data_IF_993546454374
#
_entry.id   IF_993546454374
#
_cell.length_a   1.000
_cell.length_b   1.000
_cell.length_c   1.000
_cell.angle_alpha   90.00
_cell.angle_beta   90.00
_cell.angle_gamma   90.00
#
_symmetry.space_group_name_H-M   'P 1'
#
loop_
_entity.id
_entity.type
_entity.pdbx_description
1 polymer ?
#
# COMPACT_ATOMS: atom_id res chain seq x y z
N UNK A 1 17.22 14.77 2.05
CA UNK A 1 15.60 15.50 1.75
C UNK A 1 14.63 14.46 1.27
N UNK A 2 14.27 13.69 1.52
CA UNK A 2 13.27 12.52 1.22
C UNK A 2 12.15 13.22 1.21
N UNK A 3 11.49 14.19 0.10
CA UNK A 3 9.49 14.36 -0.31
C UNK A 3 9.57 12.90 -0.76
N UNK A 4 8.44 12.54 -0.02
CA UNK A 4 7.66 11.39 -1.30
C UNK A 4 7.03 11.87 -1.98
N UNK A 5 7.50 13.08 -2.51
CA UNK A 5 6.74 13.71 -3.84
C UNK A 5 8.10 14.56 -4.41
N UNK A 6 8.64 14.46 -5.33
CA UNK A 6 9.75 15.41 -5.57
C UNK A 6 9.15 16.41 -6.72
N UNK A 7 8.12 16.38 -7.13
CA UNK A 7 7.97 16.92 -8.51
C UNK A 7 6.92 18.28 -8.38
N UNK A 8 6.76 18.18 -7.25
CA UNK A 8 5.51 18.84 -6.87
C UNK A 8 5.14 20.26 -8.01
N UNK A 9 6.53 21.59 -8.05
CA UNK A 9 6.06 22.35 -9.02
C UNK A 9 6.31 21.98 -10.45
N UNK A 10 6.73 20.46 -11.15
CA UNK A 10 5.89 20.08 -12.79
C UNK A 10 4.82 19.82 -12.72
N UNK A 11 4.45 19.20 -11.51
CA UNK A 11 2.68 18.66 -11.69
C UNK A 11 1.49 20.13 -11.68
N UNK A 12 2.10 21.08 -10.57
CA UNK A 12 1.72 22.39 -10.43
C UNK A 12 1.05 22.79 -11.58
N UNK A 13 2.49 23.25 -12.56
CA UNK A 13 2.53 23.93 -13.82
C UNK A 13 1.85 22.98 -14.86
N UNK A 14 1.77 21.61 -14.87
CA UNK A 14 1.02 20.83 -16.00
C UNK A 14 -0.35 20.94 -15.78
N UNK A 15 -0.96 21.07 -14.54
CA UNK A 15 -2.17 21.03 -13.93
C UNK A 15 -2.66 22.10 -14.25
N UNK A 16 -1.81 23.69 -14.21
CA UNK A 16 -1.71 24.81 -14.68
C UNK A 16 -2.45 25.29 -16.30
N UNK A 17 -1.36 24.48 -16.40
CA UNK A 17 -1.50 24.70 -18.83
C UNK A 17 -2.84 23.62 -18.99
N UNK A 18 -3.31 22.52 -18.20
CA UNK A 18 -4.33 22.39 -19.14
C UNK A 18 -5.56 22.97 -18.66
N UNK A 19 -5.73 23.50 -17.56
CA UNK A 19 -7.19 24.67 -17.44
C UNK A 19 -6.98 25.67 -18.37
N UNK A 20 -5.65 26.26 -18.22
CA UNK A 20 -5.80 27.42 -19.49
C UNK A 20 -5.89 27.19 -21.08
N UNK A 21 -5.81 25.75 -21.52
CA UNK A 21 -5.79 24.95 -22.79
C UNK A 21 -7.17 24.76 -22.83
N UNK A 22 -8.40 23.93 -21.53
CA UNK A 22 -8.93 23.42 -21.80
C UNK A 22 -10.30 24.11 -21.07
N UNK A 23 -10.22 25.41 -20.11
CA UNK A 23 -11.05 25.98 -19.35
C UNK A 23 -11.28 25.23 -18.06
N UNK A 24 -11.97 26.39 -17.19
CA UNK A 24 -12.04 25.89 -15.68
C UNK A 24 -13.96 24.42 -15.80
N UNK A 25 -14.25 24.34 -16.92
CA UNK A 25 -15.44 23.29 -17.06
C UNK A 25 -14.98 22.11 -17.08
N UNK A 26 -13.37 21.78 -17.30
CA UNK A 26 -13.55 20.97 -16.92
C UNK A 26 -13.58 20.36 -15.84
N UNK A 27 -13.43 20.85 -14.70
CA UNK A 27 -13.32 20.38 -13.44
C UNK A 27 -14.62 19.73 -13.14
N UNK A 28 -15.51 19.66 -14.08
CA UNK A 28 -16.69 19.23 -13.78
C UNK A 28 -16.78 17.76 -14.94
N UNK A 29 -15.95 17.51 -15.69
CA UNK A 29 -15.62 16.58 -16.28
C UNK A 29 -14.56 15.88 -16.00
N UNK A 30 -14.55 14.81 -14.97
CA UNK A 30 -13.84 14.03 -13.93
C UNK A 30 -13.40 13.08 -14.83
N UNK A 31 -14.00 12.54 -16.10
CA UNK A 31 -13.73 11.47 -17.09
C UNK A 31 -12.54 12.34 -17.73
N UNK A 32 -13.08 13.49 -18.44
CA UNK A 32 -11.94 14.06 -19.25
C UNK A 32 -11.01 14.53 -18.78
N UNK A 33 -10.69 15.21 -17.41
CA UNK A 33 -9.79 15.67 -16.99
C UNK A 33 -8.72 14.34 -16.64
N UNK A 34 -9.35 12.95 -16.39
CA UNK A 34 -8.18 12.09 -15.85
C UNK A 34 -8.03 11.75 -17.56
N UNK A 35 -8.87 11.40 -18.23
CA UNK A 35 -7.89 11.67 -19.75
C UNK A 35 -7.14 11.83 -20.09
N UNK A 36 -6.79 13.54 -20.01
CA UNK A 36 -5.93 14.67 -20.51
C UNK A 36 -4.30 14.44 -19.60
N UNK A 37 -4.74 14.17 -18.41
CA UNK A 37 -3.55 14.41 -17.63
C UNK A 37 -2.28 13.13 -18.02
N UNK A 38 -2.34 11.96 -19.04
CA UNK A 38 -1.29 11.45 -19.59
C UNK A 38 -0.96 12.02 -20.08
N UNK A 39 -1.43 13.38 -20.84
CA UNK A 39 -0.81 13.89 -21.95
C UNK A 39 0.33 15.06 -21.52
N UNK A 40 -0.07 15.95 -20.51
CA UNK A 40 0.43 16.91 -19.84
C UNK A 40 1.79 16.83 -18.83
N UNK A 41 1.35 14.93 -17.86
CA UNK A 41 2.25 14.68 -17.26
C UNK A 41 2.98 13.18 -17.08
N UNK A 42 3.09 12.72 -18.26
CA UNK A 42 3.54 11.80 -18.97
C UNK A 42 4.84 10.69 -18.31
N UNK A 43 5.83 11.36 -17.54
CA UNK A 43 7.03 10.76 -16.82
C UNK A 43 6.71 11.47 -15.37
N UNK A 44 5.49 11.91 -14.86
CA UNK A 44 4.74 11.84 -13.19
C UNK A 44 3.84 10.68 -12.92
N UNK A 45 4.28 9.36 -13.24
CA UNK A 45 3.25 8.30 -13.10
C UNK A 45 2.72 8.55 -11.77
N UNK A 46 3.54 8.75 -10.36
CA UNK A 46 2.74 8.86 -9.56
C UNK A 46 2.08 9.80 -9.10
N UNK A 47 2.40 10.83 -8.98
CA UNK A 47 1.66 11.76 -8.79
C UNK A 47 0.15 12.16 -9.31
N UNK A 48 0.28 11.95 -11.07
CA UNK A 48 -0.72 11.59 -12.15
C UNK A 48 -1.61 10.91 -11.53
N UNK A 49 -1.10 9.50 -11.06
CA UNK A 49 -2.26 8.61 -10.25
C UNK A 49 -3.15 8.97 -9.23
N UNK A 50 -2.33 9.52 -8.35
CA UNK A 50 -2.91 10.39 -7.14
C UNK A 50 -4.20 11.07 -7.61
N UNK A 51 -3.61 12.25 -8.24
CA UNK A 51 -4.21 13.32 -9.13
C UNK A 51 -5.28 12.53 -8.92
N UNK A 52 -5.43 11.47 -10.31
CA UNK A 52 -6.72 10.77 -10.91
C UNK A 52 -7.72 9.96 -9.62
N UNK A 53 -6.74 9.81 -8.82
CA UNK A 53 -7.62 8.91 -7.80
C UNK A 53 -8.66 10.02 -7.55
N UNK A 54 -8.20 11.13 -6.67
CA UNK A 54 -8.80 12.23 -6.40
C UNK A 54 -9.95 12.79 -7.13
N UNK A 55 -9.80 13.15 -8.22
CA UNK A 55 -10.58 13.54 -9.16
C UNK A 55 -11.67 12.49 -9.58
N UNK A 56 -11.41 11.30 -9.24
CA UNK A 56 -12.60 10.34 -9.34
C UNK A 56 -13.04 9.99 -8.10
N UNK A 57 -12.59 10.75 -7.35
CA UNK A 57 -13.62 10.38 -6.20
C UNK A 57 -14.38 12.14 -5.86
N UNK A 58 -14.25 12.69 -7.08
CA UNK A 58 -15.38 14.03 -6.94
C UNK A 58 -14.70 15.28 -5.80
N UNK A 59 -13.65 14.80 -5.47
CA UNK A 59 -13.17 16.08 -4.49
C UNK A 59 -12.68 17.19 -4.86
N UNK A 60 -12.63 17.69 -6.54
CA UNK A 60 -12.47 18.95 -6.92
C UNK A 60 -14.30 19.51 -6.97
N UNK A 61 -14.67 18.50 -7.24
CA UNK A 61 -16.24 18.97 -7.66
C UNK A 61 -16.98 19.79 -5.98
N UNK A 62 -16.21 18.75 -5.23
CA UNK A 62 -16.79 19.04 -4.00
C UNK A 62 -16.58 20.30 -3.28
N UNK A 63 -15.06 20.68 -3.66
CA UNK A 63 -14.16 21.62 -3.41
C UNK A 63 -15.26 23.03 -4.00
N UNK A 64 -15.28 23.26 -5.57
CA UNK A 64 -15.56 23.89 -5.63
C UNK A 64 -17.36 24.65 -5.82
N UNK A 65 -18.33 23.61 -5.21
CA UNK A 65 -19.54 23.29 -4.46
C UNK A 65 -19.26 24.65 -3.40
N UNK A 66 -18.80 24.32 -2.66
CA UNK A 66 -18.32 24.90 -1.19
C UNK A 66 -17.63 26.49 -1.78
N UNK A 67 -18.80 27.50 -1.05
CA UNK A 67 -18.30 28.82 -1.42
C UNK A 67 -17.25 29.42 -0.22
N UNK A 68 -17.17 28.85 0.71
CA UNK A 68 -15.55 29.22 1.65
C UNK A 68 -14.54 28.68 1.12
N UNK A 69 -13.50 29.10 0.62
CA UNK A 69 -12.64 28.73 0.22
C UNK A 69 -11.85 27.56 1.47
N UNK A 70 -11.81 28.04 2.67
CA UNK A 70 -11.01 27.82 3.90
C UNK A 70 -12.10 26.80 4.35
N UNK A 71 -13.29 26.29 4.26
CA UNK A 71 -13.78 25.71 4.66
C UNK A 71 -13.80 24.46 3.64
N UNK A 72 -13.74 24.63 2.43
CA UNK A 72 -13.58 23.90 1.14
C UNK A 72 -12.27 22.76 1.33
N UNK A 73 -11.29 23.43 1.67
CA UNK A 73 -10.32 22.82 1.77
C UNK A 73 -10.03 22.03 3.44
N UNK A 74 -10.66 22.48 4.15
CA UNK A 74 -10.76 21.64 5.49
C UNK A 74 -11.95 20.36 5.21
N UNK A 75 -12.75 20.44 4.40
CA UNK A 75 -13.60 19.48 4.12
C UNK A 75 -12.45 18.25 3.32
N UNK A 76 -11.99 19.10 2.15
CA UNK A 76 -11.52 18.12 1.45
C UNK A 76 -10.04 17.30 2.06
N UNK A 77 -9.53 18.17 2.83
CA UNK A 77 -8.55 17.21 3.94
C UNK A 77 -8.99 16.15 4.76
N UNK A 78 -10.25 16.25 5.48
CA UNK A 78 -10.89 15.82 6.06
C UNK A 78 -11.02 14.58 5.81
N UNK A 79 -11.77 14.61 4.14
CA UNK A 79 -11.95 13.34 3.01
C UNK A 79 -11.14 12.90 2.58
N UNK A 80 -10.43 13.39 2.25
CA UNK A 80 -8.88 12.53 1.59
C UNK A 80 -8.18 11.79 2.96
N UNK A 81 -8.21 12.36 3.98
CA UNK A 81 -7.81 11.67 5.07
C UNK A 81 -8.47 10.59 6.01
N UNK A 82 -10.00 10.38 5.81
CA UNK A 82 -10.90 9.59 6.64
C UNK A 82 -11.62 9.07 5.27
N UNK A 83 -11.82 9.28 4.43
CA UNK A 83 -13.11 8.63 3.62
C UNK A 83 -11.68 7.98 2.45
N UNK A 84 -11.40 8.44 2.04
CA UNK A 84 -10.38 8.63 1.20
C UNK A 84 -9.23 7.40 1.29
N UNK A 85 -8.95 7.25 2.54
CA UNK A 85 -7.45 7.26 3.75
C UNK A 85 -6.18 7.46 2.88
N UNK A 86 -6.12 8.57 2.62
CA UNK A 86 -5.00 9.03 2.03
C UNK A 86 -4.06 9.75 3.16
N UNK A 87 -2.72 9.00 2.72
CA UNK A 87 -1.57 9.86 3.44
C UNK A 87 -1.98 11.54 3.90
N UNK A 88 -1.54 12.01 5.05
CA UNK A 88 -1.15 13.24 5.55
C UNK A 88 -0.52 13.93 4.37
N UNK A 89 0.86 13.67 4.09
CA UNK A 89 1.76 14.32 3.28
C UNK A 89 0.82 13.99 1.38
N UNK A 90 0.60 12.78 1.34
CA UNK A 90 -0.32 12.67 0.09
C UNK A 90 -1.82 13.31 0.03
N UNK A 91 -2.43 13.63 1.23
CA UNK A 91 -3.35 14.96 1.43
C UNK A 91 -2.54 16.14 0.97
N UNK A 92 -1.76 16.65 1.59
CA UNK A 92 -1.05 18.29 1.54
C UNK A 92 -0.69 18.42 0.69
N UNK A 93 0.04 17.59 -0.71
CA UNK A 93 0.71 17.20 -1.81
C UNK A 93 -0.90 18.04 -2.55
N UNK A 94 -2.06 16.97 -2.90
CA UNK A 94 -3.16 17.33 -3.51
C UNK A 94 -3.62 18.63 -3.16
N UNK A 95 -3.65 18.85 -2.00
CA UNK A 95 -4.46 20.29 -1.55
C UNK A 95 -3.42 21.49 -1.99
N UNK A 96 -2.17 21.43 -2.23
CA UNK A 96 -1.28 22.27 -2.81
C UNK A 96 -1.35 22.64 -3.91
N UNK A 97 -1.49 21.13 -4.86
CA UNK A 97 -1.71 21.32 -6.49
C UNK A 97 -2.88 21.69 -6.50
N UNK A 98 -4.24 21.88 -5.88
CA UNK A 98 -5.26 21.96 -6.37
C UNK A 98 -5.61 23.75 -6.39
N UNK A 99 -5.46 23.93 -5.23
CA UNK A 99 -5.11 25.34 -4.41
C UNK A 99 -4.83 26.79 -5.33
N UNK A 100 -3.03 25.72 -5.76
CA UNK A 100 -2.69 26.34 -6.57
C UNK A 100 -2.88 26.67 -8.04
N UNK A 101 -3.87 25.61 -8.42
CA UNK A 101 -4.54 25.15 -9.83
C UNK A 101 -5.64 26.31 -9.32
N UNK A 102 -6.54 26.47 -8.48
CA UNK A 102 -7.22 27.71 -8.42
C UNK A 102 -7.21 28.97 -7.77
N UNK A 103 -5.53 28.89 -7.40
CA UNK A 103 -5.34 30.36 -7.69
C UNK A 103 -5.69 30.66 -5.87
N UNK A 104 -5.98 29.66 -5.09
CA UNK A 104 -6.62 30.02 -3.51
C UNK A 104 -4.94 29.58 -2.94
N UNK A 105 -5.08 31.10 -1.79
CA UNK A 105 -4.17 31.00 -0.37
C UNK A 105 -4.46 29.70 -0.23
N UNK A 106 -2.92 28.68 0.24
CA UNK A 106 -2.92 27.93 1.11
C UNK A 106 -1.56 27.72 1.72
N UNK A 107 -1.51 26.96 2.55
CA UNK A 107 0.00 26.64 3.22
C UNK A 107 -0.17 25.47 3.62
N UNK A 108 0.45 24.19 3.27
CA UNK A 108 0.64 23.12 3.77
C UNK A 108 0.74 23.00 5.37
N UNK A 109 0.32 22.13 5.91
CA UNK A 109 0.70 22.10 6.93
C UNK A 109 1.82 21.28 7.85
N UNK A 110 2.27 20.61 6.55
CA UNK A 110 3.67 19.62 7.04
C UNK A 110 4.96 20.59 6.90
N UNK A 111 5.38 20.45 8.17
CA UNK A 111 6.54 20.71 8.52
C UNK A 111 7.21 20.18 7.84
N UNK A 112 8.43 20.06 6.48
CA UNK A 112 9.23 19.49 6.32
C UNK A 112 10.18 19.16 7.38
N UNK A 113 10.27 18.33 8.88
CA UNK A 113 10.65 17.04 9.28
C UNK A 113 10.85 15.92 8.91
N UNK A 114 11.86 15.54 8.62
CA UNK A 114 12.43 13.81 8.39
C UNK A 114 11.37 13.29 9.61
N UNK A 115 10.63 12.04 9.44
CA UNK A 115 10.30 10.80 10.21
C UNK A 115 11.47 11.38 11.55
N UNK A 116 10.82 11.16 12.87
CA UNK A 116 12.06 10.84 13.58
C UNK A 116 12.69 9.78 13.45
N UNK A 117 13.64 9.66 13.42
CA UNK A 117 14.74 8.70 12.96
C UNK A 117 14.49 7.35 14.38
N UNK A 118 14.15 6.41 14.23
CA UNK A 118 13.50 5.52 15.54
C UNK A 118 15.21 6.37 16.18
N UNK A 119 14.81 6.55 17.66
CA UNK A 119 16.16 6.69 18.51
C UNK A 119 16.97 5.57 18.65
N UNK A 120 18.41 5.88 18.40
CA UNK A 120 19.44 5.09 18.68
C UNK A 120 19.41 4.44 20.09
N UNK A 121 18.90 3.25 20.03
CA UNK A 121 19.31 2.62 21.45
C UNK A 121 20.96 2.66 21.66
N UNK A 122 21.15 3.13 23.16
CA UNK A 122 22.14 3.74 23.86
C UNK A 122 23.52 2.70 23.95
N UNK A 123 24.81 3.24 22.73
CA UNK A 123 25.54 2.67 22.97
C UNK A 123 26.31 1.40 23.85
N UNK A 124 26.45 0.48 23.19
CA UNK A 124 26.42 -0.29 24.27
C UNK A 124 28.45 -0.46 23.48
N UNK A 125 29.33 -0.47 24.63
CA UNK A 125 30.83 -0.61 24.32
C UNK A 125 30.90 -2.14 23.77
N UNK A 126 31.91 -2.03 22.68
CA UNK A 126 32.34 -3.33 22.01
C UNK A 126 33.50 -3.66 22.59
N UNK A 127 33.32 -4.93 23.50
CA UNK A 127 34.38 -5.88 23.93
C UNK A 127 34.22 -6.90 22.78
N UNK A 128 35.75 -6.98 22.11
CA UNK A 128 35.88 -8.05 21.46
C UNK A 128 35.74 -9.24 22.15
N UNK A 129 34.85 -10.60 21.06
CA UNK A 129 35.56 -11.40 20.82
C UNK A 129 35.11 -12.15 19.20
N UNK A 130 35.90 -12.88 18.82
CA UNK A 130 35.80 -13.09 17.14
C UNK A 130 34.66 -14.20 16.59
N UNK A 131 34.53 -14.20 15.44
CA UNK A 131 34.81 -14.93 14.79
C UNK A 131 33.76 -15.22 14.01
N UNK A 132 32.92 -14.64 12.75
CA UNK A 132 33.12 -15.29 11.02
C UNK A 132 32.88 -14.45 10.11
N UNK A 133 33.39 -13.71 9.47
CA UNK A 133 32.81 -13.19 8.21
C UNK A 133 31.68 -13.75 7.05
N UNK A 134 30.66 -12.76 7.72
CA UNK A 134 29.66 -13.15 6.43
C UNK A 134 30.07 -11.57 5.42
N UNK A 135 29.77 -12.18 3.97
CA UNK A 135 30.90 -11.12 3.23
C UNK A 135 29.37 -10.43 2.79
N UNK A 136 30.06 -8.72 3.21
CA UNK A 136 29.12 -7.58 2.05
C UNK A 136 28.71 -7.90 1.05
N UNK A 137 27.70 -8.45 0.71
CA UNK A 137 27.33 -8.30 -0.83
C UNK A 137 26.74 -7.01 -1.51
N UNK A 138 27.59 -7.16 -2.82
CA UNK A 138 27.32 -6.01 -3.40
C UNK A 138 25.74 -5.45 -3.42
N UNK A 139 25.68 -4.62 -4.07
CA UNK A 139 24.46 -3.66 -3.91
C UNK A 139 23.53 -4.46 -4.84
N UNK A 140 22.72 -5.08 -4.66
CA UNK A 140 22.13 -5.59 -5.52
C UNK A 140 21.58 -4.75 -6.96
N UNK A 141 21.45 -4.79 -8.25
CA UNK A 141 21.36 -4.23 -9.29
C UNK A 141 19.98 -4.58 -9.14
N UNK A 142 18.64 -3.59 -8.78
CA UNK A 142 17.65 -3.72 -9.06
C UNK A 142 16.95 -3.70 -10.26
N UNK A 143 16.68 -4.56 -10.60
CA UNK A 143 15.81 -4.88 -12.42
C UNK A 143 14.29 -4.45 -11.75
N UNK A 144 13.20 -3.12 -12.03
CA UNK A 144 12.07 -3.35 -11.76
C UNK A 144 11.13 -3.47 -12.69
N UNK A 145 10.11 -4.35 -12.02
CA UNK A 145 8.99 -4.86 -13.00
C UNK A 145 8.00 -3.52 -12.85
N UNK A 146 7.98 -2.67 -13.80
CA UNK A 146 7.03 -1.46 -14.02
C UNK A 146 5.62 -1.94 -14.35
N UNK A 147 4.74 -0.54 -13.82
CA UNK A 147 3.57 -1.19 -14.27
C UNK A 147 3.21 -0.74 -15.79
N UNK A 148 3.79 0.02 -16.60
CA UNK A 148 4.26 -0.36 -18.52
C UNK A 148 4.56 -1.88 -18.40
N UNK A 149 5.20 -2.71 -18.17
CA UNK A 149 5.72 -4.33 -18.12
C UNK A 149 4.72 -4.87 -17.92
N UNK A 150 3.38 -4.55 -17.51
CA UNK A 150 2.53 -5.36 -16.59
C UNK A 150 1.42 -4.78 -17.98
N UNK A 151 1.41 -3.85 -18.82
CA UNK A 151 0.04 -3.41 -20.14
C UNK A 151 0.41 -4.73 -20.82
N UNK A 152 1.01 -5.62 -21.27
CA UNK A 152 0.86 -6.51 -22.33
C UNK A 152 -0.20 -8.04 -21.22
N UNK A 153 -0.03 -7.56 -20.16
CA UNK A 153 -1.01 -8.94 -19.60
C UNK A 153 -2.13 -8.58 -19.00
N UNK A 154 -2.58 -7.30 -19.46
CA UNK A 154 -4.13 -6.66 -18.69
C UNK A 154 -5.20 -7.80 -19.10
N UNK A 155 -5.38 -8.68 -20.31
CA UNK A 155 -6.02 -9.66 -20.15
C UNK A 155 -5.61 -10.64 -20.49
N UNK A 156 -4.70 -11.07 -19.68
CA UNK A 156 -4.21 -12.63 -19.27
C UNK A 156 -4.62 -13.03 -18.41
N UNK A 157 -5.65 -14.57 -18.17
CA UNK A 157 -5.73 -14.66 -16.76
C UNK A 157 -4.62 -15.30 -15.91
N UNK A 158 -3.75 -15.63 -16.93
CA UNK A 158 -2.61 -16.51 -16.06
C UNK A 158 -1.38 -15.69 -16.58
N UNK A 159 -0.56 -15.22 -15.55
CA UNK A 159 0.61 -13.82 -16.07
C UNK A 159 1.71 -14.89 -15.02
N UNK A 160 3.12 -15.24 -16.01
CA UNK A 160 4.01 -15.37 -15.58
C UNK A 160 5.19 -14.28 -15.69
N UNK A 161 5.86 -13.95 -14.89
CA UNK A 161 6.66 -12.67 -14.95
C UNK A 161 7.97 -12.80 -15.35
N UNK A 162 8.88 -12.39 -15.98
CA UNK A 162 9.94 -13.33 -16.59
C UNK A 162 10.98 -13.56 -15.25
N UNK A 163 12.17 -14.27 -15.20
CA UNK A 163 13.26 -14.04 -14.51
C UNK A 163 14.32 -12.81 -14.32
N UNK A 164 14.76 -12.70 -13.31
CA UNK A 164 15.22 -11.08 -13.61
C UNK A 164 15.37 -10.19 -13.12
N UNK A 165 13.79 -10.11 -13.01
CA UNK A 165 13.37 -8.90 -12.01
C UNK A 165 13.11 -8.96 -10.66
N UNK A 166 13.82 -7.96 -9.72
CA UNK A 166 14.02 -8.10 -8.46
C UNK A 166 12.99 -7.77 -7.64
N UNK A 167 11.95 -6.58 -8.26
CA UNK A 167 11.07 -5.43 -7.70
C UNK A 167 9.99 -5.86 -8.38
N UNK A 168 8.53 -6.29 -8.06
CA UNK A 168 7.43 -5.79 -9.05
C UNK A 168 6.88 -4.03 -8.36
N UNK A 169 6.92 -3.17 -9.08
CA UNK A 169 6.77 -1.74 -8.60
C UNK A 169 5.39 -1.34 -8.14
N UNK A 170 4.93 -0.12 -7.67
CA UNK A 170 3.93 -0.17 -6.85
C UNK A 170 3.08 0.07 -7.79
N UNK A 171 1.73 -0.07 -7.73
CA UNK A 171 0.28 -0.58 -8.66
C UNK A 171 0.60 -1.10 -10.17
N UNK A 172 1.71 -2.02 -10.14
CA UNK A 172 2.17 -2.84 -11.55
C UNK A 172 1.11 -3.20 -12.06
N UNK A 173 0.05 -4.63 -11.63
CA UNK A 173 -1.28 -4.78 -11.60
C UNK A 173 -1.95 -4.40 -11.57
N UNK A 174 -2.62 -3.49 -10.39
CA UNK A 174 -3.69 -2.24 -10.18
C UNK A 174 -4.31 -2.66 -10.41
N UNK A 175 -5.76 -3.20 -10.88
CA UNK A 175 -7.45 -3.55 -11.16
C UNK A 175 -7.15 -4.09 -11.98
N UNK A 176 -6.63 -4.87 -12.26
CA UNK A 176 -6.02 -6.14 -13.38
C UNK A 176 -7.18 -7.04 -13.49
N UNK A 177 -8.41 -7.00 -13.87
CA UNK A 177 -9.38 -7.47 -13.79
C UNK A 177 -9.86 -8.87 -14.66
N UNK A 178 -8.94 -8.84 -15.32
CA UNK A 178 -8.80 -10.40 -16.04
C UNK A 178 -7.72 -11.44 -14.90
N UNK A 179 -7.00 -10.84 -14.43
CA UNK A 179 -6.19 -11.67 -13.95
C UNK A 179 -6.23 -12.71 -12.80
N UNK A 180 -5.79 -13.91 -12.94
CA UNK A 180 -6.44 -15.14 -12.31
C UNK A 180 -5.36 -15.52 -11.29
N UNK A 181 -4.03 -15.92 -11.77
CA UNK A 181 -3.07 -16.41 -11.31
C UNK A 181 -1.97 -15.49 -11.62
N UNK A 182 -0.71 -15.31 -10.56
CA UNK A 182 0.75 -15.28 -11.11
C UNK A 182 1.43 -15.56 -10.34
N UNK A 183 2.49 -15.78 -11.13
CA UNK A 183 3.76 -16.58 -10.83
C UNK A 183 5.24 -14.91 -10.79
N UNK A 184 4.90 -15.11 -9.99
CA UNK A 184 6.77 -14.00 -9.51
C UNK A 184 7.97 -15.16 -9.71
N UNK A 185 8.38 -13.99 -9.96
CA UNK A 185 10.18 -14.42 -10.30
C UNK A 185 10.64 -15.14 -9.26
N UNK A 186 11.59 -15.99 -9.30
CA UNK A 186 12.55 -16.33 -8.36
C UNK A 186 13.18 -15.19 -8.03
N UNK A 187 13.79 -14.46 -8.64
CA UNK A 187 14.75 -12.92 -8.09
C UNK A 187 13.91 -12.02 -7.78
N UNK A 188 12.78 -12.28 -7.28
CA UNK A 188 12.09 -10.68 -6.82
C UNK A 188 12.21 -10.83 -5.31
N UNK A 189 12.46 -10.02 -4.90
CA UNK A 189 12.77 -9.66 -3.30
C UNK A 189 11.56 -8.29 -2.84
N UNK A 190 11.05 -7.75 -3.89
CA UNK A 190 9.92 -6.69 -3.43
C UNK A 190 8.69 -6.83 -4.17
N UNK A 191 7.77 -6.55 -3.36
CA UNK A 191 6.11 -6.37 -4.18
C UNK A 191 5.99 -5.00 -3.48
N UNK A 192 5.85 -4.45 -4.95
CA UNK A 192 5.66 -2.74 -4.24
C UNK A 192 4.26 -2.14 -3.81
N UNK A 193 3.71 -0.79 -3.15
CA UNK A 193 2.59 -0.62 -3.00
C UNK A 193 1.62 -0.55 -3.57
N UNK A 194 0.19 -1.64 -3.01
CA UNK A 194 -0.77 -1.43 -4.48
C UNK A 194 -0.74 -2.25 -5.59
N UNK A 195 0.82 -3.37 -5.78
CA UNK A 195 1.15 -3.42 -6.74
C UNK A 195 0.01 -4.73 -7.28
N UNK A 196 -0.81 -5.55 -7.01
CA UNK A 196 -1.97 -6.29 -7.12
C UNK A 196 -3.35 -5.83 -6.71
N UNK A 197 -3.43 -4.69 -6.30
CA UNK A 197 -4.88 -4.05 -5.65
C UNK A 197 -5.87 -4.29 -6.84
N UNK A 198 -7.10 -4.24 -5.99
CA UNK A 198 -8.30 -4.24 -7.00
C UNK A 198 -8.41 -5.56 -8.35
N UNK A 199 -7.20 -6.58 -7.87
CA UNK A 199 -7.23 -7.55 -9.06
C UNK A 199 -8.49 -8.44 -8.24
N UNK A 200 -9.77 -8.53 -8.26
CA UNK A 200 -10.78 -8.89 -7.86
C UNK A 200 -11.31 -10.37 -8.79
N UNK A 201 -10.33 -11.17 -9.44
CA UNK A 201 -10.08 -12.40 -10.26
C UNK A 201 -8.99 -12.89 -9.39
N UNK A 202 -7.94 -12.37 -9.01
CA UNK A 202 -7.06 -12.69 -8.96
C UNK A 202 -7.23 -13.88 -7.76
N UNK A 203 -7.14 -15.55 -8.09
CA UNK A 203 -7.19 -16.39 -6.99
C UNK A 203 -5.81 -16.96 -6.38
N UNK A 204 -5.12 -16.86 -7.21
CA UNK A 204 -3.84 -17.39 -6.77
C UNK A 204 -2.30 -16.83 -7.30
N UNK A 205 -1.75 -16.93 -6.56
CA UNK A 205 0.05 -16.04 -6.61
C UNK A 205 0.58 -17.10 -6.02
N UNK A 206 1.71 -16.92 -6.80
CA UNK A 206 3.12 -17.94 -6.12
C UNK A 206 3.91 -17.08 -5.87
N UNK A 207 4.22 -17.17 -4.71
CA UNK A 207 5.39 -16.18 -4.67
C UNK A 207 6.89 -16.50 -4.61
N UNK A 208 7.88 -15.59 -4.61
CA UNK A 208 9.22 -16.54 -3.83
C UNK A 208 9.73 -16.82 -3.03
N UNK A 209 10.55 -17.55 -2.25
CA UNK A 209 11.47 -17.91 -1.53
C UNK A 209 12.33 -16.56 -0.86
N UNK A 210 12.87 -15.82 -1.71
CA UNK A 210 13.80 -14.80 -2.01
C UNK A 210 12.71 -13.36 -1.57
N UNK A 211 11.51 -13.41 -1.73
CA UNK A 211 10.59 -12.43 -1.11
C UNK A 211 10.71 -12.09 0.33
N UNK A 212 11.48 -10.72 0.10
CA UNK A 212 11.81 -10.28 1.88
C UNK A 212 10.34 -8.99 2.17
N UNK A 213 10.07 -7.91 0.81
CA UNK A 213 8.91 -6.95 1.33
C UNK A 213 7.71 -7.18 0.35
N UNK A 214 6.63 -7.13 0.98
CA UNK A 214 5.17 -6.81 0.32
C UNK A 214 5.04 -5.84 1.04
N UNK A 215 4.57 -4.93 0.16
CA UNK A 215 4.34 -2.93 0.70
C UNK A 215 2.87 -3.44 1.14
N UNK A 216 2.48 -1.73 1.89
CA UNK A 216 1.34 -1.61 2.00
C UNK A 216 -0.13 -1.74 0.67
N UNK A 217 -0.95 -2.88 0.93
CA UNK A 217 -2.31 -2.44 0.25
C UNK A 217 -1.74 -3.23 -0.88
N UNK A 218 -0.38 -3.78 -1.03
CA UNK A 218 0.00 -5.08 -2.19
C UNK A 218 -1.02 -5.80 -2.75
N UNK A 219 -2.33 -6.50 -1.76
CA UNK A 219 -2.90 -7.36 -2.48
C UNK A 219 -4.69 -7.22 -1.97
N UNK A 220 -4.34 -5.34 -1.73
CA UNK A 220 -5.72 -4.99 -1.52
C UNK A 220 -7.11 -5.17 -2.14
N UNK A 221 -8.11 -5.42 -2.20
CA UNK A 221 -9.45 -5.78 -2.62
C UNK A 221 -9.23 -6.86 -3.69
N UNK A 222 -8.10 -7.92 -3.66
CA UNK A 222 -8.39 -9.23 -4.42
C UNK A 222 -9.30 -10.32 -3.94
N UNK A 223 -10.34 -9.56 -4.09
CA UNK A 223 -11.74 -10.46 -3.25
C UNK A 223 -11.56 -12.30 -4.21
N UNK A 224 -11.27 -12.33 -5.08
CA UNK A 224 -11.18 -14.04 -5.41
C UNK A 224 -9.82 -14.87 -4.83
N UNK A 225 -9.06 -14.21 -3.99
CA UNK A 225 -7.78 -14.72 -3.39
C UNK A 225 -7.94 -15.94 -2.40
N UNK A 226 -7.99 -17.21 -2.49
CA UNK A 226 -8.38 -17.71 -1.70
C UNK A 226 -7.40 -18.33 -0.78
N UNK A 227 -6.12 -18.29 -1.01
CA UNK A 227 -5.00 -18.99 -0.48
C UNK A 227 -3.69 -18.39 -0.46
N UNK A 228 -3.10 -17.75 0.29
CA UNK A 228 -1.66 -17.34 0.09
C UNK A 228 -0.84 -18.10 1.07
N UNK A 229 0.62 -18.20 0.80
CA UNK A 229 1.64 -18.95 1.58
C UNK A 229 2.63 -17.73 1.90
N UNK A 230 2.92 -17.24 2.77
CA UNK A 230 4.09 -16.02 2.60
C UNK A 230 5.68 -16.70 3.29
N UNK A 231 6.51 -16.50 2.32
CA UNK A 231 7.57 -17.50 2.46
C UNK A 231 8.11 -16.80 3.54
N UNK A 232 8.81 -17.64 4.22
CA UNK A 232 9.94 -16.92 5.57
C UNK A 232 10.92 -15.87 5.30
N UNK A 233 10.76 -15.31 4.37
CA UNK A 233 11.74 -14.51 3.91
C UNK A 233 11.04 -12.71 4.66
N UNK A 234 9.64 -13.21 5.00
CA UNK A 234 8.93 -11.75 5.18
C UNK A 234 8.94 -11.17 7.07
N UNK A 235 8.93 -10.03 6.77
CA UNK A 235 9.06 -9.74 8.59
C UNK A 235 7.86 -9.17 9.13
N UNK A 236 7.47 -8.27 8.04
CA UNK A 236 6.49 -7.84 8.25
C UNK A 236 5.32 -7.95 7.39
N UNK A 237 3.71 -7.62 7.65
CA UNK A 237 2.42 -7.62 6.89
C UNK A 237 1.83 -6.06 6.84
N UNK A 238 2.32 -5.44 6.18
CA UNK A 238 2.11 -3.97 6.28
C UNK A 238 0.77 -3.30 6.47
N UNK A 239 0.53 -2.25 6.63
CA UNK A 239 -0.96 -1.99 6.66
C UNK A 239 -1.58 -2.13 5.31
N UNK A 240 -3.37 -2.07 5.19
CA UNK A 240 -3.86 -2.92 4.03
C UNK A 240 -3.69 -3.95 3.25
N UNK A 241 -2.72 -4.93 3.57
CA UNK A 241 -1.89 -5.74 2.56
C UNK A 241 -2.64 -6.51 2.54
N UNK A 242 -3.94 -7.19 2.73
CA UNK A 242 -4.88 -8.34 2.41
C UNK A 242 -5.83 -7.49 2.60
N UNK A 243 -6.27 -6.36 3.09
CA UNK A 243 -7.71 -5.82 3.30
C UNK A 243 -8.71 -6.37 1.97
N UNK A 244 -9.61 -6.31 2.73
CA UNK A 244 -11.14 -6.79 1.64
C UNK A 244 -10.45 -8.13 0.72
N UNK A 245 -9.89 -8.97 0.85
CA UNK A 245 -9.36 -10.20 0.72
C UNK A 245 -10.93 -11.18 0.78
N UNK A 246 -11.68 -11.07 0.52
CA UNK A 246 -13.38 -11.39 1.15
C UNK A 246 -13.02 -13.28 0.82
N UNK A 247 -13.07 -13.44 0.07
CA UNK A 247 -12.31 -15.07 -0.25
C UNK A 247 -11.26 -15.78 -0.09
N UNK A 248 -10.72 -15.19 0.93
CA UNK A 248 -8.81 -15.57 1.46
C UNK A 248 -9.92 -16.41 2.86
N UNK A 249 -9.72 -17.19 2.99
CA UNK A 249 -9.97 -18.65 3.40
C UNK A 249 -8.68 -19.13 4.37
N UNK A 250 -7.60 -19.30 3.92
CA UNK A 250 -6.25 -19.81 4.54
C UNK A 250 -5.19 -18.88 4.05
N UNK A 251 -4.49 -18.76 5.41
CA UNK A 251 -3.15 -17.60 5.38
C UNK A 251 -2.27 -18.12 5.84
N UNK A 252 -0.85 -18.48 5.77
CA UNK A 252 0.41 -19.31 5.90
C UNK A 252 0.96 -18.08 6.01
N UNK A 253 1.27 -17.55 7.80
CA UNK A 253 1.85 -16.58 8.34
C UNK A 253 3.48 -16.96 9.16
N UNK A 254 4.59 -16.76 8.03
CA UNK A 254 5.56 -17.27 8.70
C UNK A 254 6.07 -16.93 10.17
N UNK A 255 7.08 -18.17 11.06
CA UNK A 255 7.81 -17.39 12.14
C UNK A 255 8.60 -16.23 11.78
N UNK A 256 8.74 -15.91 10.73
CA UNK A 256 9.77 -14.48 10.85
C UNK A 256 8.98 -13.51 10.87
N UNK A 257 7.64 -13.42 10.75
CA UNK A 257 6.85 -11.99 11.19
C UNK A 257 6.66 -11.33 12.23
N UNK A 258 7.36 -10.17 12.60
CA UNK A 258 7.18 -9.42 14.06
C UNK A 258 6.08 -8.39 13.90
N UNK A 259 5.80 -8.20 13.04
CA UNK A 259 4.60 -7.03 13.18
C UNK A 259 3.46 -6.94 11.93
N UNK A 260 2.18 -7.25 12.09
CA UNK A 260 0.76 -6.85 11.49
C UNK A 260 0.62 -5.28 11.61
N UNK A 261 0.29 -4.35 10.13
CA UNK A 261 -0.19 -3.53 10.39
C UNK A 261 -1.46 -3.04 10.00
N UNK A 262 -2.12 -1.53 10.26
CA UNK A 262 -3.38 -1.62 10.50
C UNK A 262 -4.41 -1.85 9.34
N UNK A 263 -5.03 -2.20 10.06
CA UNK A 263 -6.51 -2.69 8.64
C UNK A 263 -6.16 -4.40 8.04
N UNK A 264 -4.62 -4.71 8.16
CA UNK A 264 -4.07 -5.54 7.01
C UNK A 264 -4.66 -7.11 6.68
N UNK A 265 -5.88 -7.59 7.54
CA UNK A 265 -6.62 -8.46 7.30
C UNK A 265 -8.58 -7.88 7.08
N UNK A 266 -8.61 -6.69 7.29
CA UNK A 266 -10.05 -6.26 6.80
C UNK A 266 -10.74 -6.12 6.07
N UNK A 267 -11.99 -6.95 6.21
CA UNK A 267 -13.00 -7.58 5.27
C UNK A 267 -12.82 -9.08 5.06
N UNK A 268 -11.44 -10.14 5.36
CA UNK A 268 -11.56 -11.28 4.85
C UNK A 268 -12.41 -12.22 5.57
N UNK A 269 -13.61 -11.91 5.15
CA UNK A 269 -15.18 -11.99 6.05
C UNK A 269 -15.03 -13.76 5.70
N UNK A 270 -14.22 -14.93 4.63
CA UNK A 270 -13.71 -16.06 5.00
C UNK A 270 -12.59 -16.47 5.89
N UNK A 271 -12.17 -15.86 6.20
CA UNK A 271 -10.79 -16.02 7.10
C UNK A 271 -10.86 -16.82 8.24
N UNK A 272 -10.84 -18.16 8.36
CA UNK A 272 -11.18 -18.86 9.67
C UNK A 272 -9.69 -19.02 10.57
N UNK A 273 -9.24 -20.00 9.76
CA UNK A 273 -7.53 -20.04 11.35
C UNK A 273 -6.98 -19.63 11.00
N UNK A 274 -6.21 -18.51 12.11
CA UNK A 274 -4.38 -17.89 11.47
C UNK A 274 -3.99 -18.49 12.25
N UNK A 275 -2.91 -18.96 12.45
CA UNK A 275 -1.87 -19.12 13.22
C UNK A 275 -0.79 -18.00 13.15
N UNK A 276 -1.07 -17.10 13.96
CA UNK A 276 0.09 -15.78 14.54
C UNK A 276 1.51 -16.38 15.95
N UNK A 277 2.07 -16.23 14.80
CA UNK A 277 3.67 -17.04 15.59
C UNK A 277 4.26 -16.19 17.08
N UNK A 278 4.78 -16.55 17.51
CA UNK A 278 5.11 -15.62 19.01
C UNK A 278 6.07 -14.81 18.81
N UNK A 279 6.67 -14.73 17.74
CA UNK A 279 7.60 -13.07 17.07
C UNK A 279 6.94 -12.30 17.08
N UNK A 280 5.31 -11.79 16.86
CA UNK A 280 4.95 -10.81 16.82
C UNK A 280 5.09 -9.77 17.99
N UNK A 281 5.28 -8.68 18.33
CA UNK A 281 5.71 -7.66 19.21
C UNK A 281 4.77 -6.75 18.54
N UNK A 282 3.89 -6.36 17.40
CA UNK A 282 3.48 -5.09 17.00
C UNK A 282 2.15 -6.09 16.02
N UNK A 283 0.46 -5.46 16.90
CA UNK A 283 -0.72 -5.55 15.73
C UNK A 283 -1.22 -4.34 16.03
N UNK A 284 -1.82 -4.05 14.62
CA UNK A 284 -2.44 -2.63 14.31
C UNK A 284 -3.87 -2.42 14.47
N UNK A 285 -4.47 -1.36 14.69
CA UNK A 285 -6.02 -1.39 14.73
C UNK A 285 -6.53 -1.86 13.47
N UNK A 286 -8.03 -2.26 13.77
CA UNK A 286 -8.54 -3.21 13.00
C UNK A 286 -8.18 -4.08 11.86
N UNK A 287 -7.13 -4.96 12.41
CA UNK A 287 -6.58 -5.94 11.63
C UNK A 287 -7.25 -7.56 11.13
N UNK A 288 -8.41 -7.24 12.08
CA UNK A 288 -9.61 -8.66 11.91
C UNK A 288 -11.04 -8.14 11.52
N UNK A 289 -11.13 -6.58 11.80
CA UNK A 289 -12.62 -5.90 11.43
C UNK A 289 -13.12 -6.38 10.11
N UNK A 290 -14.56 -6.64 10.50
CA UNK A 290 -15.08 -7.17 9.12
C UNK A 290 -14.88 -8.49 9.40
N UNK A 291 -14.14 -9.38 10.18
CA UNK A 291 -13.83 -11.07 10.19
C UNK A 291 -14.31 -11.80 10.82
N UNK A 292 -15.87 -12.42 10.71
CA UNK A 292 -17.02 -12.96 11.55
C UNK A 292 -16.37 -14.41 11.52
N UNK A 293 -15.44 -15.06 11.00
CA UNK A 293 -15.36 -16.18 11.59
C UNK A 293 -13.80 -16.83 11.61
N UNK A 294 -13.31 -15.51 12.40
CA UNK A 294 -12.19 -15.72 12.48
C UNK A 294 -11.53 -16.42 14.09
N UNK A 295 -10.58 -17.07 14.06
CA UNK A 295 -10.16 -17.94 14.86
C UNK A 295 -8.45 -18.21 15.24
N UNK A 296 -8.03 -17.16 15.96
CA UNK A 296 -6.45 -17.19 15.99
C UNK A 296 -5.97 -18.38 17.20
N UNK A 297 -4.86 -18.81 16.32
CA UNK A 297 -4.25 -20.23 16.83
C UNK A 297 -2.60 -19.40 17.06
N UNK A 298 -2.76 -19.50 19.32
CA UNK A 298 -1.45 -18.42 19.14
C UNK A 298 -1.13 -19.56 20.86
N UNK A 299 0.39 -18.82 21.18
CA UNK A 299 0.59 -19.63 22.50
C UNK A 299 -0.20 -18.87 23.33
N UNK A 300 -0.16 -19.64 24.77
CA UNK A 300 -0.79 -19.23 25.97
C UNK A 300 0.42 -17.84 25.98
N UNK A 301 -0.47 -16.54 27.08
CA UNK A 301 0.71 -15.52 27.88
C UNK A 301 1.01 -14.87 26.65
N UNK A 302 1.08 -15.04 24.87
CA UNK A 302 2.08 -14.34 24.33
C UNK A 302 1.19 -12.87 23.94
N UNK A 303 1.87 -12.21 23.39
CA UNK A 303 1.64 -10.83 23.03
C UNK A 303 0.05 -11.09 22.30
N UNK A 304 0.01 -12.16 21.14
CA UNK A 304 -1.04 -12.10 20.19
C UNK A 304 -2.40 -13.13 21.26
N UNK A 305 -1.87 -13.68 22.28
CA UNK A 305 -3.32 -13.98 22.82
C UNK A 305 -3.78 -12.80 23.83
N UNK A 306 -2.95 -11.56 24.11
CA UNK A 306 -3.85 -10.85 25.04
C UNK A 306 -3.98 -10.10 24.36
N UNK A 307 -3.07 -9.61 22.89
CA UNK A 307 -4.37 -9.22 22.05
C UNK A 307 -5.71 -9.05 21.70
N UNK A 308 -5.99 -10.99 21.61
CA UNK A 308 -7.05 -11.37 21.32
C UNK A 308 -8.12 -11.12 22.27
N UNK A 309 -7.29 -11.29 23.54
CA UNK A 309 -8.82 -11.14 24.84
C UNK A 309 -8.96 -9.69 24.39
N UNK A 310 -8.23 -8.78 24.36
CA UNK A 310 -8.25 -7.38 24.65
C UNK A 310 -9.90 -6.46 23.53
N UNK A 311 -9.64 -7.45 22.19
CA UNK A 311 -10.03 -6.95 21.25
C UNK A 311 -11.21 -8.16 21.17
N UNK A 312 -11.74 -9.25 22.08
CA UNK A 312 -12.96 -9.95 21.92
C UNK A 312 -12.76 -10.95 20.49
N UNK A 313 -11.69 -11.34 20.15
CA UNK A 313 -11.30 -12.00 19.18
C UNK A 313 -10.97 -13.63 19.49
N UNK A 314 -12.09 -14.27 18.84
CA UNK A 314 -12.03 -16.00 19.47
C UNK A 314 -10.29 -16.31 19.09
N UNK A 315 -9.79 -17.48 20.17
CA UNK A 315 -8.75 -17.78 19.77
C UNK A 315 -8.55 -19.33 20.32
N UNK A 316 -7.63 -19.94 19.67
CA UNK A 316 -7.41 -21.38 20.15
C UNK A 316 -5.82 -21.38 20.87
N UNK A 317 -5.07 -22.17 21.71
CA UNK A 317 -3.89 -22.55 22.17
C UNK A 317 -3.39 -23.70 21.25
N UNK A 318 -2.26 -23.32 20.50
CA UNK A 318 -1.65 -24.03 19.80
C UNK A 318 -1.02 -25.57 20.66
N UNK A 319 -1.56 -26.35 20.41
CA UNK A 319 -1.03 -27.97 21.13
C UNK A 319 0.46 -28.17 21.06
N UNK A 320 1.43 -28.28 22.03
CA UNK A 320 3.18 -28.68 22.03
C UNK A 320 2.64 -30.35 21.69
N UNK A 321 3.17 -30.09 20.68
CA UNK A 321 3.89 -31.63 20.29
C UNK A 321 5.45 -31.43 20.61
#
# INVERSE_FOLDING_TARGET
MNSQFENIDEVKAALKKIIEENGVELFRDTKRFTGILNDYMPDLEKERRLIKNVINNNVITQMLDEPDQKLSIVKAREYMLNDMFLSAYATEFVLDCFTHMFGWPFTPEIKTEPDPVPAAAPARQEKSSGGRAEKDEPPVKQKPFRPFDAIKYKIFPNVRIPEGYTVINSFAFDGYGFLKTIKIPSTCKVIGEYAFSECKKLRAVTLPDTLRVIQKGAFSSCSSLERIELPWGITAIEEDTFSFCSNLEDIVIPSSVSSIGDAAFQGCETLRDVTLPETIKFIGSNVFAFCPAITIQCRENSYVHKFCMTNGIHFEFIRKH
#
